data_IF_958150961318
#
_entry.id   IF_958150961318
#
_cell.length_a   1.000
_cell.length_b   1.000
_cell.length_c   1.000
_cell.angle_alpha   90.00
_cell.angle_beta   90.00
_cell.angle_gamma   90.00
#
_symmetry.space_group_name_H-M   'P 1'
#
loop_
_entity.id
_entity.type
_entity.pdbx_description
1 polymer ?
#
# COMPACT_ATOMS: atom_id res chain seq x y z
N UNK A 1 -4.41 3.55 1.45
CA UNK A 1 -3.40 2.07 1.43
C UNK A 1 -1.88 2.71 0.39
N UNK A 2 -1.29 2.30 0.94
CA UNK A 2 0.67 2.56 0.19
C UNK A 2 0.56 1.05 0.09
N UNK A 3 1.12 0.98 -1.74
CA UNK A 3 1.05 0.11 -2.25
C UNK A 3 3.01 0.20 -3.10
N UNK A 4 4.03 -0.59 -2.76
CA UNK A 4 5.16 -0.98 -3.60
C UNK A 4 5.08 -2.01 -4.74
N UNK A 5 5.31 -1.97 -5.59
CA UNK A 5 5.75 -3.22 -7.07
C UNK A 5 6.71 -2.84 -7.40
N UNK A 6 7.57 -3.52 -8.39
CA UNK A 6 8.20 -3.59 -9.13
C UNK A 6 8.36 -4.19 -10.48
N UNK A 7 9.49 -3.68 -11.44
CA UNK A 7 9.58 -3.77 -13.17
C UNK A 7 9.61 -6.01 -13.23
N UNK A 8 10.05 -6.47 -12.38
CA UNK A 8 9.66 -7.99 -12.67
C UNK A 8 8.49 -8.40 -11.81
N UNK A 9 7.67 -7.62 -11.74
CA UNK A 9 6.23 -8.31 -10.93
C UNK A 9 6.18 -8.86 -9.90
N UNK A 10 6.70 -8.18 -8.76
CA UNK A 10 6.54 -8.52 -7.44
C UNK A 10 6.14 -7.43 -7.12
N UNK A 11 5.40 -7.42 -5.72
CA UNK A 11 4.75 -6.65 -4.71
C UNK A 11 5.20 -6.90 -3.44
N UNK A 12 5.34 -5.54 -2.46
CA UNK A 12 5.75 -5.37 -1.25
C UNK A 12 4.50 -6.39 -0.45
N UNK A 13 4.46 -6.87 0.43
CA UNK A 13 3.37 -6.65 1.61
C UNK A 13 2.80 -5.27 1.77
N UNK A 14 1.02 -5.13 1.66
CA UNK A 14 0.44 -4.02 1.76
C UNK A 14 0.67 -2.99 2.93
N UNK A 15 0.10 -1.57 2.58
CA UNK A 15 0.29 -1.11 3.95
C UNK A 15 -1.03 -0.01 3.70
N UNK A 16 -1.72 -0.58 4.96
CA UNK A 16 -3.24 -0.25 4.96
C UNK A 16 -3.55 0.74 6.12
N UNK A 17 -4.05 1.98 6.07
CA UNK A 17 -4.50 3.19 6.24
C UNK A 17 -5.68 3.20 6.80
N UNK A 18 -5.82 3.09 8.26
CA UNK A 18 -7.73 3.21 8.45
C UNK A 18 -7.77 4.73 8.96
N UNK A 19 -8.91 4.91 8.72
CA UNK A 19 -8.94 6.48 10.03
C UNK A 19 -9.48 6.18 11.65
N UNK A 20 -8.77 6.57 12.39
CA UNK A 20 -9.33 6.32 13.47
C UNK A 20 -8.11 7.09 13.99
N UNK A 21 -8.12 6.59 15.78
CA UNK A 21 -7.24 7.76 16.93
C UNK A 21 -6.14 5.87 17.27
N UNK A 22 -7.02 4.70 17.27
CA UNK A 22 -6.31 3.61 17.80
C UNK A 22 -7.20 2.61 17.00
N UNK A 23 -5.47 1.74 17.48
CA UNK A 23 -5.76 0.34 16.56
C UNK A 23 -6.90 -0.48 17.61
N UNK A 24 -8.16 -1.74 16.76
CA UNK A 24 -9.27 -2.01 17.49
C UNK A 24 -8.52 -3.66 17.29
N UNK A 25 -8.34 -4.17 18.33
CA UNK A 25 -7.92 -5.55 18.51
C UNK A 25 -8.86 -6.75 17.62
N UNK A 26 -9.87 -6.44 16.95
CA UNK A 26 -10.92 -7.16 16.53
C UNK A 26 -10.47 -6.94 14.87
N UNK A 27 -9.54 -5.86 14.76
CA UNK A 27 -9.04 -6.33 13.17
C UNK A 27 -8.26 -6.99 13.10
N UNK A 28 -7.93 -7.64 14.44
CA UNK A 28 -6.19 -8.89 13.99
C UNK A 28 -6.91 -10.40 14.48
N UNK A 29 -8.64 -10.20 14.48
CA UNK A 29 -9.13 -12.01 14.77
C UNK A 29 -9.11 -12.87 13.89
N UNK A 30 -8.70 -11.76 12.08
CA UNK A 30 -9.21 -12.61 11.26
C UNK A 30 -8.03 -13.80 10.98
N UNK A 31 -8.57 -14.88 11.07
CA UNK A 31 -7.24 -15.71 10.92
C UNK A 31 -5.98 -16.14 9.30
N UNK A 32 -6.45 -14.68 8.32
CA UNK A 32 -6.27 -14.95 7.14
C UNK A 32 -5.37 -13.93 6.41
N UNK A 33 -5.18 -12.48 7.92
CA UNK A 33 -4.80 -11.61 7.72
C UNK A 33 -2.93 -11.97 7.51
N UNK A 34 -2.26 -11.81 6.52
CA UNK A 34 -0.67 -12.32 6.55
C UNK A 34 -0.01 -11.14 7.87
N UNK A 35 0.77 -11.66 8.30
CA UNK A 35 1.94 -11.05 9.45
C UNK A 35 2.68 -10.02 8.68
N UNK A 36 2.99 -10.07 8.13
CA UNK A 36 3.69 -8.75 6.95
C UNK A 36 3.07 -7.69 6.55
N UNK A 37 1.93 -7.69 6.67
CA UNK A 37 1.01 -6.93 6.30
C UNK A 37 0.77 -5.60 7.37
N UNK A 38 0.81 -4.94 6.84
CA UNK A 38 0.56 -3.63 7.80
C UNK A 38 -0.54 -2.80 8.19
N UNK A 39 -1.54 -2.61 8.87
CA UNK A 39 -2.18 -1.93 9.21
C UNK A 39 -2.07 -0.57 10.40
N UNK A 40 -2.02 0.59 9.23
CA UNK A 40 -1.92 1.28 10.33
C UNK A 40 -3.18 2.54 10.75
N UNK A 41 -3.34 3.71 11.57
CA UNK A 41 -3.90 4.39 11.91
C UNK A 41 -3.60 5.88 11.58
N UNK A 42 -4.63 6.85 11.06
CA UNK A 42 -4.35 8.12 11.01
C UNK A 42 -5.73 9.34 11.44
N UNK A 43 -5.93 10.17 11.97
CA UNK A 43 -7.30 10.36 12.32
C UNK A 43 -8.07 11.11 11.06
N UNK A 44 -7.64 11.31 10.32
CA UNK A 44 -8.28 11.49 8.82
C UNK A 44 -8.25 10.64 7.72
N UNK A 45 -7.82 9.35 8.16
CA UNK A 45 -6.79 8.31 7.32
C UNK A 45 -6.02 8.82 5.93
N UNK A 46 -5.64 9.84 5.72
CA UNK A 46 -4.72 10.73 5.25
C UNK A 46 -3.14 10.12 5.26
N UNK A 47 -2.52 9.97 4.53
CA UNK A 47 -1.04 10.11 5.12
C UNK A 47 -0.10 10.69 5.90
N UNK A 48 0.62 11.13 6.27
CA UNK A 48 1.14 12.02 7.25
C UNK A 48 2.93 11.48 7.00
N UNK A 49 3.56 12.36 7.41
CA UNK A 49 5.45 11.89 7.44
C UNK A 49 5.60 11.44 8.14
N UNK A 50 5.06 10.81 9.29
CA UNK A 50 5.46 9.61 10.42
C UNK A 50 5.00 8.10 9.53
N UNK A 51 3.70 8.39 8.98
CA UNK A 51 3.42 7.57 8.31
C UNK A 51 3.90 6.86 6.80
N UNK A 52 4.29 7.63 5.96
CA UNK A 52 5.39 7.67 5.17
C UNK A 52 6.63 7.07 5.56
N UNK A 53 7.44 7.85 6.97
CA UNK A 53 8.24 7.19 7.26
C UNK A 53 8.51 5.68 7.82
N UNK A 54 7.01 5.35 8.46
CA UNK A 54 7.06 4.36 8.33
C UNK A 54 6.69 3.04 7.28
N UNK A 55 6.29 3.46 6.33
CA UNK A 55 5.92 3.00 4.79
C UNK A 55 7.11 2.84 4.34
N UNK A 56 8.33 3.68 4.58
CA UNK A 56 9.38 3.69 4.09
C UNK A 56 10.56 2.61 4.23
N UNK A 57 10.45 2.17 5.80
CA UNK A 57 10.73 1.68 6.81
C UNK A 57 10.65 -0.37 6.50
N UNK A 58 9.02 -0.08 6.19
CA UNK A 58 8.56 -1.66 5.74
C UNK A 58 8.83 -1.41 4.08
N UNK A 59 9.12 -0.74 3.34
CA UNK A 59 9.89 -0.89 2.37
C UNK A 59 11.29 -1.45 2.10
N UNK A 60 12.11 -0.82 2.94
CA UNK A 60 13.73 -1.23 3.34
C UNK A 60 13.57 -2.80 3.60
N UNK A 61 12.44 -2.66 4.65
CA UNK A 61 12.77 -4.52 5.54
C UNK A 61 12.41 -5.64 4.27
N UNK A 62 11.35 -5.39 3.32
CA UNK A 62 10.64 -5.79 2.22
C UNK A 62 11.92 -6.02 1.20
N UNK A 63 12.20 -4.90 0.24
CA UNK A 63 13.25 -4.80 -0.58
C UNK A 63 14.51 -5.25 -0.60
N UNK A 64 15.08 -5.27 0.69
CA UNK A 64 16.97 -5.25 1.16
C UNK A 64 17.64 -6.35 0.51
N UNK A 65 16.73 -7.70 1.00
CA UNK A 65 17.44 -8.56 0.10
C UNK A 65 17.36 -8.97 -1.00
N UNK A 66 16.30 -8.22 -1.84
CA UNK A 66 16.20 -8.65 -3.08
C UNK A 66 17.06 -7.55 -3.74
N UNK A 67 17.95 -6.68 -3.29
CA UNK A 67 18.76 -5.62 -4.08
C UNK A 67 19.99 -6.08 -5.24
N UNK A 68 20.14 -5.86 -6.50
CA UNK A 68 20.75 -6.04 -6.92
C UNK A 68 21.69 -4.77 -7.12
N UNK A 69 22.94 -5.11 -7.03
CA UNK A 69 23.83 -4.05 -6.61
C UNK A 69 23.83 -2.95 -5.22
N UNK A 70 24.40 -2.25 -4.87
CA UNK A 70 24.08 -1.41 -4.02
C UNK A 70 23.09 -0.36 -3.83
N UNK A 71 22.40 -0.28 -4.59
CA UNK A 71 20.88 0.87 -4.45
C UNK A 71 19.94 0.81 -4.98
N UNK A 72 18.61 0.59 -4.12
CA UNK A 72 17.36 1.29 -4.57
C UNK A 72 16.67 2.30 -5.34
N UNK A 73 15.59 2.11 -6.83
CA UNK A 73 15.45 3.14 -7.01
C UNK A 73 13.68 3.41 -6.65
N UNK A 74 13.38 4.12 -5.60
CA UNK A 74 12.02 4.16 -5.28
C UNK A 74 11.34 5.31 -6.07
N UNK A 75 10.36 4.98 -7.04
CA UNK A 75 9.81 5.94 -7.54
C UNK A 75 8.26 6.24 -6.76
N UNK A 76 8.42 7.56 -6.85
CA UNK A 76 6.58 8.36 -5.77
C UNK A 76 6.31 9.45 -6.71
N UNK A 77 5.13 9.62 -6.24
CA UNK A 77 4.56 10.56 -6.29
C UNK A 77 5.04 12.32 -6.08
N UNK A 78 4.31 13.37 -6.26
CA UNK A 78 5.11 14.10 -6.04
C UNK A 78 4.35 14.54 -4.31
N UNK A 79 3.77 13.81 -3.83
CA UNK A 79 3.15 14.24 -3.06
C UNK A 79 4.18 14.74 -1.56
N UNK A 80 3.69 15.91 -0.77
CA UNK A 80 4.13 16.75 -0.11
C UNK A 80 5.03 16.07 0.97
N UNK A 81 4.37 14.66 1.54
CA UNK A 81 4.84 14.07 2.80
C UNK A 81 6.30 13.25 2.41
N UNK A 82 6.66 12.92 1.01
CA UNK A 82 7.82 13.00 0.97
C UNK A 82 9.39 13.76 1.32
N UNK A 83 8.84 15.19 1.77
CA UNK A 83 9.99 15.95 1.97
C UNK A 83 10.51 15.91 3.40
N UNK A 84 9.60 15.04 4.29
CA UNK A 84 10.58 15.33 5.23
C UNK A 84 11.84 14.98 5.67
N UNK A 85 12.35 15.54 6.65
CA UNK A 85 13.94 15.48 6.65
C UNK A 85 14.67 14.27 7.01
N UNK A 86 13.03 13.50 7.86
CA UNK A 86 13.62 11.94 8.37
C UNK A 86 13.30 11.22 6.81
N UNK A 87 12.26 11.55 6.14
CA UNK A 87 12.32 10.33 5.44
C UNK A 87 13.97 10.27 3.88
N UNK A 88 14.18 11.53 3.90
CA UNK A 88 15.37 11.45 2.98
C UNK A 88 16.89 11.26 3.52
N UNK A 89 17.05 11.46 4.83
CA UNK A 89 18.15 10.78 5.31
C UNK A 89 18.21 9.47 5.69
N UNK A 90 16.95 8.56 5.97
CA UNK A 90 16.84 7.42 6.06
C UNK A 90 16.93 6.91 4.85
N UNK A 91 16.27 7.17 3.49
CA UNK A 91 16.64 6.94 2.18
C UNK A 91 18.79 7.17 1.79
N UNK A 92 19.42 8.07 2.18
CA UNK A 92 20.35 8.36 2.35
C UNK A 92 21.03 7.31 2.63
N UNK A 93 20.94 6.95 4.01
CA UNK A 93 21.63 5.97 5.19
C UNK A 93 21.37 4.31 4.40
N UNK A 94 20.16 4.09 3.98
CA UNK A 94 19.77 2.83 3.44
C UNK A 94 19.89 2.45 2.23
N UNK A 95 21.10 3.20 1.11
CA UNK A 95 20.84 3.62 -0.46
C UNK A 95 20.04 3.49 -0.96
N UNK A 96 18.83 4.16 -1.01
CA UNK A 96 17.69 4.04 -1.54
C UNK A 96 17.44 6.07 -2.30
N UNK A 97 17.52 5.87 -3.44
CA UNK A 97 17.47 6.77 -4.29
C UNK A 97 15.91 7.26 -4.44
N UNK A 98 15.19 8.18 -3.71
CA UNK A 98 13.86 8.49 -4.63
C UNK A 98 13.99 9.65 -5.89
N UNK A 99 13.47 8.95 -6.30
CA UNK A 99 12.67 9.85 -7.87
C UNK A 99 11.28 10.35 -7.87
N UNK A 100 10.77 11.71 -7.82
CA UNK A 100 9.68 12.09 -7.19
C UNK A 100 8.87 12.49 -9.37
N UNK A 101 7.98 11.83 -9.63
CA UNK A 101 7.07 11.83 -10.72
C UNK A 101 7.09 13.33 -10.79
N UNK A 102 6.77 13.80 -11.92
CA UNK A 102 6.29 15.71 -12.66
C UNK A 102 5.11 15.55 -11.83
N UNK A 103 4.74 17.19 -11.12
CA UNK A 103 3.71 17.27 -11.62
C UNK A 103 2.13 16.63 -12.50
N UNK A 104 1.09 16.03 -11.74
CA UNK A 104 0.44 16.21 -13.04
C UNK A 104 0.16 15.12 -14.39
N UNK A 105 1.55 14.29 -13.75
CA UNK A 105 1.94 13.27 -14.41
C UNK A 105 1.46 12.08 -14.18
N UNK A 106 0.63 11.59 -12.74
CA UNK A 106 -0.15 10.26 -12.26
C UNK A 106 -0.38 9.22 -13.50
N UNK A 107 -1.70 10.19 -13.88
CA UNK A 107 -2.31 9.35 -15.17
C UNK A 107 -1.31 8.82 -16.33
N UNK A 108 -0.22 9.63 -16.80
CA UNK A 108 0.84 8.67 -17.37
C UNK A 108 1.35 7.82 -17.05
N UNK A 109 2.58 7.87 -15.90
CA UNK A 109 3.67 7.79 -15.49
C UNK A 109 3.74 6.79 -14.23
N UNK A 110 2.50 6.53 -13.80
CA UNK A 110 2.21 6.10 -12.56
C UNK A 110 1.53 4.31 -12.74
N UNK A 111 2.50 3.62 -12.74
CA UNK A 111 2.12 2.40 -13.11
C UNK A 111 1.20 1.46 -12.45
N UNK A 112 0.80 1.99 -10.82
CA UNK A 112 0.53 1.30 -10.17
C UNK A 112 -0.85 1.78 -10.16
N UNK A 113 -1.27 2.94 -10.64
CA UNK A 113 -2.93 3.31 -10.94
C UNK A 113 -3.61 3.03 -12.33
N UNK A 114 -2.92 2.62 -13.25
CA UNK A 114 -3.47 2.51 -14.38
C UNK A 114 -3.21 0.48 -14.28
N UNK A 115 -2.44 -0.37 -14.17
CA UNK A 115 -2.22 -1.08 -14.18
C UNK A 115 -2.40 -2.67 -12.44
N UNK A 116 -2.16 -1.66 -11.19
CA UNK A 116 -2.80 -2.56 -9.96
C UNK A 116 -3.74 -2.25 -9.41
N UNK A 117 -4.22 -0.97 -9.50
CA UNK A 117 -5.04 -0.11 -8.35
C UNK A 117 -6.81 -0.20 -9.74
N UNK A 118 -6.34 0.17 -10.65
CA UNK A 118 -7.79 -0.67 -11.64
C UNK A 118 -8.22 -2.21 -11.38
N UNK A 119 -7.37 -2.90 -11.70
CA UNK A 119 -8.14 -4.38 -11.41
C UNK A 119 -8.29 -4.63 -9.96
N UNK A 120 -7.62 -4.10 -8.75
CA UNK A 120 -7.93 -4.29 -7.26
C UNK A 120 -9.21 -3.27 -7.11
N UNK A 121 -9.56 -2.58 -7.57
CA UNK A 121 -11.03 -1.39 -7.30
C UNK A 121 -12.13 -2.80 -7.98
N UNK A 122 -11.82 -2.73 -8.83
CA UNK A 122 -12.70 -4.03 -9.61
C UNK A 122 -13.35 -5.11 -9.15
N UNK A 123 -11.76 -5.76 -8.52
CA UNK A 123 -12.37 -6.84 -7.62
C UNK A 123 -12.85 -6.74 -6.15
N UNK A 124 -12.48 -6.00 -5.57
CA UNK A 124 -13.45 -5.39 -4.15
C UNK A 124 -14.26 -5.14 -4.43
N UNK A 125 -14.87 -4.01 -5.84
CA UNK A 125 -16.28 -4.37 -6.09
C UNK A 125 -17.22 -5.58 -5.86
N UNK A 126 -16.17 -6.45 -6.90
CA UNK A 126 -17.10 -8.02 -6.43
C UNK A 126 -17.67 -7.95 -5.30
N UNK A 127 -16.42 -8.39 -4.49
CA UNK A 127 -16.42 -8.71 -2.87
C UNK A 127 -17.19 -7.62 -2.48
N UNK A 128 -17.90 -6.56 -2.45
CA UNK A 128 -18.71 -5.90 -2.07
C UNK A 128 -20.09 -5.97 -2.46
N UNK A 129 -19.85 -6.81 -3.78
CA UNK A 129 -21.40 -7.25 -4.40
C UNK A 129 -21.81 -8.37 -3.49
N UNK A 130 -20.70 -9.44 -3.48
CA UNK A 130 -21.05 -10.46 -2.89
C UNK A 130 -22.24 -10.16 -1.54
N UNK A 131 -21.39 -9.36 -0.70
CA UNK A 131 -21.72 -8.82 0.32
C UNK A 131 -23.63 -8.32 0.80
N UNK A 132 -23.34 -7.16 -0.49
CA UNK A 132 -24.74 -7.29 -0.60
C UNK A 132 -25.55 -8.16 -1.44
N UNK A 133 -25.64 -8.80 -2.41
CA UNK A 133 -26.34 -9.96 -2.06
C UNK A 133 -26.90 -10.75 -0.74
N UNK A 134 -25.99 -10.81 0.01
CA UNK A 134 -26.12 -11.78 1.34
C UNK A 134 -26.16 -10.63 2.25
N UNK A 135 -27.26 -9.47 1.74
CA UNK A 135 -28.14 -8.59 2.67
C UNK A 135 -26.85 -8.03 3.80
N UNK A 136 -26.03 -7.96 3.44
CA UNK A 136 -25.04 -6.85 3.90
C UNK A 136 -24.81 -5.71 3.37
N UNK A 137 -25.02 -4.50 4.03
CA UNK A 137 -25.50 -3.14 3.02
C UNK A 137 -24.58 -2.04 3.46
N UNK A 138 -24.29 -2.48 4.66
CA UNK A 138 -22.52 -1.79 5.00
C UNK A 138 -21.41 -2.55 5.52
N UNK A 139 -20.32 -1.97 4.99
CA UNK A 139 -18.95 -2.83 4.87
C UNK A 139 -18.32 -2.10 6.16
N UNK A 140 -18.25 -2.47 7.23
CA UNK A 140 -17.30 -1.62 8.35
C UNK A 140 -16.46 -2.23 7.94
N UNK A 141 -15.07 -1.66 8.94
CA UNK A 141 -13.75 -1.82 8.85
C UNK A 141 -13.53 -3.35 8.91
N UNK A 142 -14.18 -4.41 10.07
CA UNK A 142 -13.86 -5.31 9.93
C UNK A 142 -14.75 -6.42 9.19
N UNK A 143 -15.81 -5.72 8.07
CA UNK A 143 -15.63 -6.36 6.63
C UNK A 143 -15.05 -5.93 5.90
N UNK A 144 -14.00 -5.10 5.75
CA UNK A 144 -13.41 -4.68 4.32
C UNK A 144 -12.24 -4.95 4.52
N UNK A 145 -11.51 -5.64 5.19
CA UNK A 145 -10.44 -6.64 5.57
C UNK A 145 -10.62 -7.99 5.00
N UNK A 146 -11.37 -8.92 5.46
CA UNK A 146 -11.72 -9.62 4.49
C UNK A 146 -12.01 -9.83 3.01
N UNK A 147 -12.82 -8.84 2.80
CA UNK A 147 -12.79 -8.01 1.49
C UNK A 147 -11.83 -7.70 0.50
N UNK A 148 -10.79 -7.14 1.29
CA UNK A 148 -9.47 -6.12 0.79
C UNK A 148 -8.71 -7.80 0.70
N UNK A 149 -7.99 -8.24 1.50
CA UNK A 149 -7.72 -9.52 1.30
C UNK A 149 -7.83 -10.61 0.38
N UNK A 150 -8.72 -11.06 -0.26
CA UNK A 150 -9.67 -11.45 -1.24
C UNK A 150 -8.94 -10.72 -2.53
N UNK A 151 -9.42 -9.51 -2.69
CA UNK A 151 -9.45 -8.67 -3.72
C UNK A 151 -7.93 -8.78 -3.92
N UNK A 152 -7.20 -7.68 -3.27
CA UNK A 152 -5.59 -8.11 -3.05
C UNK A 152 -5.01 -9.52 -3.82
N UNK A 153 -4.94 -10.70 -3.54
CA UNK A 153 -4.68 -11.69 -3.98
C UNK A 153 -5.73 -11.58 -5.14
N UNK A 154 -6.31 -11.64 -5.52
CA UNK A 154 -6.96 -11.30 -7.20
C UNK A 154 -6.09 -10.71 -8.04
N UNK A 155 -5.88 -9.55 -7.43
CA UNK A 155 -5.49 -8.18 -8.12
C UNK A 155 -4.20 -7.78 -8.36
N UNK A 156 -3.27 -8.14 -7.37
CA UNK A 156 -2.64 -7.80 -7.17
C UNK A 156 -1.23 -9.22 -7.50
N UNK A 157 -0.97 -9.77 -8.67
CA UNK A 157 -0.23 -10.63 -9.00
C UNK A 157 0.64 -9.88 -10.59
N UNK A 158 1.43 -10.99 -11.02
CA UNK A 158 2.47 -11.04 -11.72
C UNK A 158 2.12 -10.28 -13.40
N UNK A 159 0.95 -10.19 -13.41
CA UNK A 159 0.54 -10.24 -14.74
C UNK A 159 -0.59 -8.90 -14.84
N UNK A 160 -0.54 -8.34 -13.67
CA UNK A 160 -1.30 -6.92 -13.23
C UNK A 160 -0.32 -5.92 -12.98
N UNK A 161 1.42 -6.38 -12.69
CA UNK A 161 2.26 -5.56 -12.37
C UNK A 161 3.39 -5.20 -13.56
#
# INVERSE_FOLDING_TARGET
>A
MIQGVNAIGWAIPPFIIFQGKNHLSAWYKEDNLPYDWVIAVSENGWTTNTLSLEWLKHFDAHTKRRTVGSYRLLVIDGHESHNSLEFQQYCKENKIITLCMPPHSSHLLQPLDVGCFSPLKKAYGRQAENLMRNKINHITKLKFLPCFIGAFKDAITKSNI
#
